data_IF_559905979434
#
_entry.id   IF_559905979434
#
_cell.length_a   1.000
_cell.length_b   1.000
_cell.length_c   1.000
_cell.angle_alpha   90.00
_cell.angle_beta   90.00
_cell.angle_gamma   90.00
#
_symmetry.space_group_name_H-M   'P 1'
#
loop_
_entity.id
_entity.type
_entity.pdbx_description
1 polymer ?
#
# COMPACT_ATOMS: atom_id res chain seq x y z
N UNK A 1 6.23 6.96 14.23
CA UNK A 1 6.07 7.13 12.83
C UNK A 1 4.29 8.26 13.02
N UNK A 2 4.56 9.06 11.59
CA UNK A 2 3.10 9.77 11.87
C UNK A 2 1.98 9.22 10.99
N UNK A 3 0.86 8.55 11.98
CA UNK A 3 -0.07 7.74 11.61
C UNK A 3 -1.21 8.81 11.14
N UNK A 4 -0.70 9.59 9.69
CA UNK A 4 -1.79 10.45 8.97
C UNK A 4 -3.07 9.33 8.08
N UNK A 5 -4.33 9.96 8.14
CA UNK A 5 -5.47 9.27 7.66
C UNK A 5 -4.62 8.32 6.34
N UNK A 6 -4.17 8.68 5.08
CA UNK A 6 -4.02 8.16 4.04
C UNK A 6 -3.12 7.11 4.70
N UNK A 7 -2.03 6.94 5.76
CA UNK A 7 -1.10 6.30 5.57
C UNK A 7 -1.91 4.84 6.52
N UNK A 8 -2.17 5.31 7.48
CA UNK A 8 -3.56 4.38 8.03
C UNK A 8 -4.49 3.35 7.51
N UNK A 9 -5.00 3.74 6.67
CA UNK A 9 -6.21 3.33 5.16
C UNK A 9 -5.24 2.22 4.95
N UNK A 10 -3.94 2.91 4.22
CA UNK A 10 -3.04 2.16 3.73
C UNK A 10 -2.59 0.88 4.31
N UNK A 11 -2.08 1.18 5.77
CA UNK A 11 -1.55 -0.03 6.24
C UNK A 11 -2.91 -1.08 7.12
N UNK A 12 -3.97 -0.52 7.14
CA UNK A 12 -5.21 -1.74 7.29
C UNK A 12 -5.20 -2.16 5.90
N UNK A 13 -5.21 -1.97 4.59
CA UNK A 13 -5.92 -2.54 3.38
C UNK A 13 -4.23 -3.39 3.13
N UNK A 14 -2.89 -2.69 3.55
CA UNK A 14 -2.15 -3.42 3.07
C UNK A 14 -2.07 -5.15 4.05
N UNK A 15 -2.34 -4.61 5.35
CA UNK A 15 -2.07 -5.89 6.36
C UNK A 15 -3.67 -6.78 5.77
N UNK A 16 -4.42 -6.47 5.42
CA UNK A 16 -5.82 -7.45 4.90
C UNK A 16 -5.19 -8.22 3.57
N UNK A 17 -4.82 -7.45 2.62
CA UNK A 17 -4.33 -7.78 1.58
C UNK A 17 -2.99 -8.59 1.76
N UNK A 18 -2.03 -8.65 2.39
CA UNK A 18 -1.11 -9.25 3.31
C UNK A 18 -1.46 -10.98 3.53
N UNK A 19 -2.59 -10.95 4.72
CA UNK A 19 -2.99 -12.04 5.57
C UNK A 19 -4.07 -12.90 4.01
N UNK A 20 -4.43 -12.45 3.31
CA UNK A 20 -5.36 -12.78 1.98
C UNK A 20 -4.35 -13.80 1.13
N UNK A 21 -3.19 -12.96 0.65
CA UNK A 21 -2.21 -13.84 -0.12
C UNK A 21 -1.48 -14.97 0.65
N UNK A 22 -1.39 -14.77 2.13
CA UNK A 22 -0.87 -15.61 2.86
C UNK A 22 -1.63 -17.26 3.08
N UNK A 23 -3.04 -16.30 3.39
CA UNK A 23 -4.00 -17.16 3.64
C UNK A 23 -3.97 -18.65 2.08
N UNK A 24 -3.99 -17.64 0.95
CA UNK A 24 -4.40 -18.38 -0.23
C UNK A 24 -3.48 -19.10 -0.54
N UNK A 25 -2.09 -18.74 -0.31
CA UNK A 25 -0.59 -19.56 -0.14
C UNK A 25 -0.74 -20.84 0.86
N UNK A 26 -0.81 -20.72 1.91
CA UNK A 26 -1.16 -21.82 3.25
C UNK A 26 -2.12 -22.62 2.57
N UNK A 27 -3.19 -22.43 1.99
CA UNK A 27 -4.41 -23.11 1.57
C UNK A 27 -3.63 -24.30 0.41
N UNK A 28 -3.28 -23.62 -0.62
CA UNK A 28 -2.53 -24.10 -1.66
C UNK A 28 -1.66 -24.82 -1.05
N UNK A 29 -0.59 -25.24 -0.42
CA UNK A 29 0.06 -25.79 -0.13
C UNK A 29 -0.25 -27.34 0.89
N UNK A 30 -1.54 -26.33 1.16
CA UNK A 30 -2.37 -27.65 2.31
C UNK A 30 -2.95 -28.81 1.56
N UNK A 31 -3.69 -28.35 0.43
CA UNK A 31 -4.30 -28.72 -0.93
C UNK A 31 -3.68 -29.83 -1.54
N UNK A 32 -2.49 -29.17 -1.84
CA UNK A 32 -1.30 -30.00 -2.40
C UNK A 32 -1.03 -31.29 -1.51
N UNK A 33 -0.44 -30.86 -0.03
CA UNK A 33 0.06 -32.16 0.43
C UNK A 33 -1.16 -33.46 0.82
N UNK A 34 -1.93 -32.59 1.01
CA UNK A 34 -3.71 -33.77 0.82
C UNK A 34 -3.70 -34.90 -0.29
N UNK A 35 -3.09 -33.66 -1.20
CA UNK A 35 -2.99 -34.71 -2.59
C UNK A 35 -2.16 -35.96 -2.68
N UNK A 36 -0.69 -34.86 -2.32
CA UNK A 36 0.65 -36.56 -2.02
C UNK A 36 -0.18 -37.46 -1.09
N UNK A 37 -0.85 -37.33 -0.54
CA UNK A 37 -1.13 -38.41 0.37
C UNK A 37 -2.70 -39.16 -0.32
N UNK A 38 -2.93 -39.09 -1.78
CA UNK A 38 -3.84 -40.10 -2.46
C UNK A 38 -3.03 -41.47 -2.79
N UNK A 39 -4.25 -42.19 -2.28
CA UNK A 39 -3.81 -43.92 -2.22
C UNK A 39 -3.31 -44.23 -3.78
N UNK A 40 -4.20 -43.54 -4.38
CA UNK A 40 -4.17 -43.80 -6.32
C UNK A 40 -4.18 -42.12 -6.80
N UNK A 41 -3.32 -42.03 -7.82
CA UNK A 41 -2.95 -40.61 -8.62
C UNK A 41 -3.93 -40.23 -9.41
N UNK A 42 -5.18 -41.44 -9.88
CA UNK A 42 -6.22 -41.45 -10.48
C UNK A 42 -7.27 -40.88 -9.73
N UNK A 43 -7.64 -40.98 -8.48
CA UNK A 43 -8.25 -39.86 -8.04
C UNK A 43 -8.49 -39.10 -7.90
N UNK A 44 -10.42 -38.48 -8.13
CA UNK A 44 -10.80 -37.26 -8.29
C UNK A 44 -10.58 -36.19 -6.97
N UNK A 45 -9.48 -35.20 -7.48
CA UNK A 45 -9.35 -34.21 -6.54
C UNK A 45 -10.43 -34.18 -5.32
N UNK A 46 -11.75 -33.84 -6.18
CA UNK A 46 -12.96 -33.08 -5.44
C UNK A 46 -13.79 -34.62 -4.59
N UNK A 47 -12.88 -35.65 -4.48
CA UNK A 47 -13.27 -36.92 -3.48
C UNK A 47 -12.18 -36.76 -2.26
N UNK A 48 -10.84 -35.83 -2.57
CA UNK A 48 -9.98 -36.14 -1.38
C UNK A 48 -10.05 -34.81 -0.49
N UNK A 49 -10.44 -33.86 -1.24
CA UNK A 49 -10.83 -32.44 -1.38
C UNK A 49 -12.42 -32.02 -0.36
N UNK A 50 -13.00 -33.54 -0.47
CA UNK A 50 -14.86 -32.89 -0.54
C UNK A 50 -15.21 -31.37 0.96
N UNK A 51 -14.50 -31.76 2.00
CA UNK A 51 -14.48 -30.83 2.54
C UNK A 51 -14.63 -28.92 2.74
N UNK A 52 -13.67 -29.11 1.54
CA UNK A 52 -13.27 -27.74 0.92
C UNK A 52 -14.53 -27.39 0.21
N UNK A 53 -15.09 -25.83 0.47
CA UNK A 53 -16.66 -25.34 -0.79
C UNK A 53 -15.51 -25.19 -1.94
N UNK A 54 -16.53 -25.66 -2.96
CA UNK A 54 -16.36 -25.47 -4.37
C UNK A 54 -15.26 -26.66 -5.24
N UNK A 55 -15.69 -27.46 -4.06
CA UNK A 55 -14.41 -28.18 -5.14
C UNK A 55 -14.65 -29.32 -6.26
N UNK A 56 -16.46 -28.83 -6.58
CA UNK A 56 -16.87 -29.49 -7.50
C UNK A 56 -16.32 -28.95 -8.56
N UNK A 57 -16.03 -27.23 -8.64
CA UNK A 57 -15.62 -27.17 -9.60
C UNK A 57 -13.78 -27.83 -10.13
N UNK A 58 -13.37 -28.25 -9.66
CA UNK A 58 -11.98 -29.09 -9.71
C UNK A 58 -12.15 -30.39 -10.16
N UNK A 59 -12.49 -30.90 -11.47
CA UNK A 59 -12.87 -32.07 -11.76
C UNK A 59 -11.70 -32.73 -12.54
N UNK A 60 -10.63 -32.70 -11.75
CA UNK A 60 -9.36 -33.07 -12.44
C UNK A 60 -8.83 -34.62 -11.46
N UNK A 61 -7.85 -35.18 -11.81
CA UNK A 61 -7.44 -36.47 -11.14
C UNK A 61 -6.54 -35.16 -10.29
N UNK A 62 -6.16 -36.16 -8.88
CA UNK A 62 -5.56 -35.77 -7.85
C UNK A 62 -4.11 -36.00 -8.48
N UNK A 63 -3.30 -36.04 -9.55
CA UNK A 63 -1.76 -35.68 -10.29
C UNK A 63 -2.55 -34.78 -10.82
N UNK A 64 -2.90 -34.33 -11.48
CA UNK A 64 -3.42 -33.07 -11.96
C UNK A 64 -4.00 -32.15 -11.28
N UNK A 65 -4.65 -32.11 -10.05
CA UNK A 65 -4.69 -31.04 -9.17
C UNK A 65 -3.45 -30.83 -8.61
N UNK A 66 -2.28 -31.67 -7.95
CA UNK A 66 -1.04 -31.49 -7.68
C UNK A 66 -0.51 -30.50 -8.68
N UNK A 67 -0.56 -30.70 -10.08
CA UNK A 67 0.45 -29.68 -10.61
C UNK A 67 0.19 -28.29 -10.96
N UNK A 68 -1.59 -28.30 -10.52
CA UNK A 68 -1.95 -27.15 -10.45
C UNK A 68 -2.03 -26.14 -9.01
N UNK A 69 -2.19 -26.83 -8.11
CA UNK A 69 -1.35 -26.71 -6.85
C UNK A 69 -0.24 -26.04 -7.06
N UNK A 70 1.37 -27.10 -7.80
CA UNK A 70 2.31 -26.58 -7.81
C UNK A 70 2.92 -25.20 -8.17
N UNK A 71 2.06 -24.60 -9.33
CA UNK A 71 2.29 -23.36 -10.57
C UNK A 71 1.51 -22.85 -9.78
N UNK A 72 0.18 -22.88 -8.25
CA UNK A 72 -0.60 -22.21 -8.23
C UNK A 72 0.59 -20.81 -7.38
N UNK A 73 1.43 -21.06 -6.82
CA UNK A 73 2.42 -19.91 -6.59
C UNK A 73 2.96 -18.76 -7.56
N UNK A 74 3.50 -19.72 -8.52
CA UNK A 74 3.55 -18.46 -9.74
C UNK A 74 1.95 -17.75 -10.08
N UNK A 75 1.04 -18.51 -9.80
CA UNK A 75 -0.43 -17.76 -10.32
C UNK A 75 -0.34 -16.61 -9.71
N UNK A 76 0.00 -17.05 -8.38
CA UNK A 76 -0.70 -16.00 -7.33
C UNK A 76 0.44 -14.87 -7.45
N UNK A 77 1.58 -14.87 -7.90
CA UNK A 77 2.27 -14.06 -8.09
C UNK A 77 1.84 -13.01 -8.91
N UNK A 78 0.98 -13.24 -10.14
CA UNK A 78 1.05 -12.65 -10.97
C UNK A 78 -0.18 -12.07 -10.93
N UNK A 79 -1.33 -12.22 -9.64
CA UNK A 79 -2.40 -11.53 -8.82
C UNK A 79 -1.98 -10.47 -8.07
N UNK A 80 -0.85 -11.16 -7.19
CA UNK A 80 -0.28 -10.63 -5.87
C UNK A 80 0.13 -9.14 -6.10
N UNK A 81 1.20 -9.15 -7.40
CA UNK A 81 2.23 -8.31 -7.55
C UNK A 81 1.25 -7.09 -7.84
N UNK A 82 0.26 -6.94 -8.79
CA UNK A 82 -0.45 -5.99 -9.47
C UNK A 82 -1.00 -5.58 -8.08
N UNK A 83 -1.93 -6.21 -7.14
CA UNK A 83 -2.57 -5.55 -6.08
C UNK A 83 -2.20 -4.66 -5.33
N UNK A 84 -0.71 -5.16 -4.68
CA UNK A 84 0.55 -4.99 -3.82
C UNK A 84 0.45 -3.10 -4.19
N UNK A 85 1.19 -3.25 -5.35
CA UNK A 85 1.44 -2.21 -6.00
C UNK A 85 0.26 -1.61 -6.41
N UNK A 86 -1.48 -1.52 -6.27
CA UNK A 86 -2.34 -0.94 -6.78
C UNK A 86 -2.46 -0.29 -4.82
N UNK A 87 -2.36 -0.83 -4.32
CA UNK A 87 -2.84 -0.26 -2.69
C UNK A 87 -1.51 0.54 -2.06
N UNK A 88 -0.33 0.74 -2.77
CA UNK A 88 0.70 1.72 -2.61
C UNK A 88 0.58 2.91 -3.77
N UNK A 89 -0.18 2.70 -4.87
CA UNK A 89 -0.46 4.16 -5.53
C UNK A 89 -1.30 4.69 -5.06
N UNK A 90 -2.51 3.89 -5.15
CA UNK A 90 -3.41 4.78 -3.24
C UNK A 90 -3.16 5.79 -2.63
N UNK A 91 -1.96 4.88 -2.03
CA UNK A 91 -1.41 5.94 -1.01
C UNK A 91 -1.11 6.94 -1.14
N UNK A 92 -0.18 7.20 -2.55
CA UNK A 92 0.63 8.08 -3.61
C UNK A 92 -0.92 9.10 -3.53
N UNK A 93 -1.82 8.56 -4.30
CA UNK A 93 -3.04 9.82 -4.79
C UNK A 93 -3.67 10.02 -3.64
N UNK A 94 -3.84 9.93 -2.47
CA UNK A 94 -4.95 10.06 -0.85
C UNK A 94 -3.36 10.80 -0.45
N UNK A 95 -1.96 10.61 -0.60
CA UNK A 95 -1.46 11.73 0.10
C UNK A 95 -0.96 12.60 -0.70
N UNK A 96 -1.24 12.50 -1.97
CA UNK A 96 -1.27 13.89 -2.91
C UNK A 96 -2.55 14.66 -2.96
N UNK A 97 -3.95 14.26 -2.33
CA UNK A 97 -5.07 14.80 -2.17
C UNK A 97 -4.71 15.34 -1.01
N UNK A 98 -4.31 14.86 0.41
CA UNK A 98 -4.14 15.74 1.68
C UNK A 98 -3.21 17.05 1.24
N UNK A 99 -1.91 16.81 0.27
CA UNK A 99 -1.03 17.66 0.66
C UNK A 99 -1.53 18.64 -0.20
N UNK A 100 -2.34 18.58 -0.98
CA UNK A 100 -2.85 19.60 -2.16
C UNK A 100 -3.70 21.29 -1.48
N UNK A 101 -4.29 20.43 -0.13
CA UNK A 101 -4.99 21.71 0.57
C UNK A 101 -4.23 22.63 1.22
N UNK A 102 -2.51 22.47 0.89
CA UNK A 102 -1.81 23.48 1.39
C UNK A 102 -1.63 24.32 0.13
N UNK A 103 -1.17 25.39 0.07
CA UNK A 103 -0.86 26.25 -1.06
C UNK A 103 0.79 26.13 -1.16
N UNK A 104 0.72 26.13 -2.51
CA UNK A 104 2.96 25.69 -2.32
C UNK A 104 3.16 24.58 -2.65
N UNK A 105 2.76 23.55 -1.83
CA UNK A 105 3.26 21.98 -1.35
C UNK A 105 3.06 21.45 -2.41
N UNK A 106 1.97 21.33 -3.45
CA UNK A 106 1.65 20.49 -4.37
C UNK A 106 1.33 21.82 -5.30
N UNK A 107 2.04 21.53 -6.65
CA UNK A 107 2.04 22.30 -8.10
C UNK A 107 0.60 21.73 -8.82
N UNK A 108 -0.28 23.22 -9.19
CA UNK A 108 -1.47 22.62 -9.39
C UNK A 108 -1.61 21.68 -10.86
N UNK A 109 -2.66 21.08 -11.01
CA UNK A 109 -2.79 20.24 -12.12
C UNK A 109 -4.31 19.96 -12.71
N UNK A 110 -4.47 19.99 -13.61
CA UNK A 110 -5.63 19.87 -14.34
C UNK A 110 -6.50 18.40 -14.25
N UNK A 111 -6.01 18.17 -13.62
CA UNK A 111 -7.15 16.79 -13.41
C UNK A 111 -6.37 16.27 -11.87
N UNK A 112 -7.57 15.76 -11.09
CA UNK A 112 -7.80 14.93 -10.10
C UNK A 112 -6.71 13.89 -10.06
N UNK A 113 -5.80 13.68 -8.62
CA UNK A 113 -4.87 12.65 -8.55
C UNK A 113 -4.99 11.42 -8.94
N UNK A 114 -6.11 10.75 -8.78
CA UNK A 114 -6.45 9.16 -9.47
C UNK A 114 -5.85 9.36 -11.22
N UNK A 115 -6.05 10.42 -11.65
CA UNK A 115 -5.94 10.14 -13.43
C UNK A 115 -4.32 10.37 -13.78
N UNK A 116 -3.45 11.00 -12.39
CA UNK A 116 -2.50 10.91 -12.87
C UNK A 116 -1.37 10.02 -13.06
N UNK A 117 -0.45 9.90 -13.99
CA UNK A 117 0.50 8.98 -14.41
C UNK A 117 1.08 8.24 -13.02
N UNK A 118 1.18 7.33 -12.87
CA UNK A 118 2.37 6.72 -11.26
C UNK A 118 3.34 7.72 -11.64
N UNK A 119 4.37 7.61 -12.45
CA UNK A 119 5.29 8.23 -12.14
C UNK A 119 5.27 9.51 -11.74
N UNK A 120 4.25 10.66 -12.15
CA UNK A 120 4.31 11.69 -11.70
C UNK A 120 3.16 11.58 -10.43
N UNK A 121 2.75 10.85 -9.76
CA UNK A 121 2.40 10.63 -8.58
C UNK A 121 3.34 11.00 -7.60
N UNK A 122 4.93 9.36 -8.18
CA UNK A 122 5.84 9.04 -7.30
C UNK A 122 6.40 10.38 -7.10
N UNK A 123 6.52 11.04 -8.73
CA UNK A 123 7.49 12.08 -8.27
C UNK A 123 6.76 13.47 -7.19
N UNK A 124 5.95 13.44 -6.52
CA UNK A 124 5.07 14.14 -6.47
C UNK A 124 5.33 13.96 -5.43
N UNK A 125 4.94 12.70 -4.21
CA UNK A 125 5.28 12.25 -2.81
C UNK A 125 6.63 12.64 -2.43
N UNK A 126 7.32 12.72 -3.35
CA UNK A 126 9.08 12.90 -3.01
C UNK A 126 9.48 13.96 -2.45
N UNK A 127 8.65 15.61 -2.71
CA UNK A 127 8.49 16.39 -2.25
C UNK A 127 10.00 17.32 -2.70
N UNK A 128 10.39 17.05 -3.63
CA UNK A 128 11.86 17.07 -4.08
C UNK A 128 13.17 16.52 -3.80
N UNK A 129 12.76 15.89 -2.75
CA UNK A 129 13.94 14.62 -1.97
C UNK A 129 14.67 14.08 -3.36
N UNK A 130 15.70 13.76 -3.24
CA UNK A 130 16.79 13.05 -4.12
C UNK A 130 16.39 11.51 -3.71
N UNK A 131 16.30 10.40 -4.94
CA UNK A 131 15.86 9.23 -5.25
C UNK A 131 16.61 8.54 -4.03
N UNK A 132 15.60 7.44 -3.16
CA UNK A 132 16.33 6.41 -2.36
C UNK A 132 16.15 5.07 -3.15
N UNK A 133 16.72 4.12 -2.59
CA UNK A 133 16.92 2.76 -3.05
C UNK A 133 15.24 1.92 -3.07
N UNK A 134 14.45 2.90 -2.32
CA UNK A 134 13.24 2.41 -2.60
C UNK A 134 12.60 2.99 -3.65
N UNK A 135 12.65 4.25 -4.18
CA UNK A 135 12.29 4.99 -4.98
C UNK A 135 12.49 4.28 -6.37
N UNK A 136 13.96 3.46 -6.49
CA UNK A 136 14.42 2.84 -7.72
C UNK A 136 13.84 2.11 -7.63
N UNK A 137 13.63 0.86 -6.60
CA UNK A 137 12.98 -0.50 -6.89
C UNK A 137 11.48 -0.20 -7.14
N UNK A 138 10.77 1.07 -6.41
CA UNK A 138 9.80 1.31 -6.83
C UNK A 138 9.40 1.47 -8.24
N UNK A 139 9.78 1.92 -8.93
CA UNK A 139 10.17 2.17 -10.25
C UNK A 139 9.91 0.96 -10.90
N UNK A 140 10.68 -0.09 -10.61
CA UNK A 140 11.00 -1.07 -11.23
C UNK A 140 9.78 -2.00 -10.78
N UNK A 141 9.10 -2.14 -9.86
CA UNK A 141 7.80 -2.99 -9.56
C UNK A 141 6.58 -2.35 -9.79
N UNK A 142 6.42 -0.86 -10.17
CA UNK A 142 5.47 -0.72 -11.27
C UNK A 142 5.53 -1.05 -12.40
N UNK A 143 6.55 -1.01 -12.94
CA UNK A 143 6.86 -1.50 -14.27
C UNK A 143 7.00 -2.83 -14.36
N UNK A 144 7.00 -3.54 -13.69
CA UNK A 144 7.11 -4.93 -13.41
C UNK A 144 4.49 -5.58 -12.94
N UNK A 145 4.31 -4.61 -12.52
CA UNK A 145 2.98 -4.49 -12.12
C UNK A 145 2.46 -4.14 -13.90
N UNK A 146 2.83 -3.57 -14.75
CA UNK A 146 2.26 -3.10 -15.74
C UNK A 146 2.59 -3.79 -16.91
N UNK A 147 3.70 -4.55 -16.84
CA UNK A 147 4.00 -5.83 -17.67
C UNK A 147 2.90 -6.94 -17.43
N UNK A 148 2.47 -7.00 -16.08
CA UNK A 148 1.73 -8.13 -15.86
C UNK A 148 0.24 -8.10 -16.07
N UNK A 149 -0.37 -6.45 -16.24
CA UNK A 149 -1.50 -5.89 -16.39
C UNK A 149 -1.66 -5.93 -18.31
N UNK A 150 -0.82 -5.04 -19.34
CA UNK A 150 -0.88 -4.87 -20.29
C UNK A 150 -0.22 -5.66 -21.13
N UNK A 151 1.62 -6.01 -20.45
CA UNK A 151 1.83 -7.11 -21.85
C UNK A 151 1.01 -9.02 -21.82
N UNK A 152 0.36 -9.02 -20.96
CA UNK A 152 -0.32 -10.55 -21.05
C UNK A 152 0.63 -10.82 -20.03
N UNK A 153 1.49 -10.10 -19.27
CA UNK A 153 2.18 -11.00 -18.38
C UNK A 153 3.57 -11.22 -18.81
N UNK A 154 3.64 -10.96 -20.02
CA UNK A 154 5.35 -11.57 -20.73
C UNK A 154 6.12 -9.95 -20.62
N UNK A 155 7.46 -10.41 -20.56
CA UNK A 155 8.94 -9.40 -20.23
C UNK A 155 8.85 -8.48 -21.71
N UNK A 156 9.03 -7.05 -21.28
CA UNK A 156 9.38 -6.16 -22.45
C UNK A 156 10.84 -5.46 -22.47
N UNK A 157 11.02 -5.18 -23.57
CA UNK A 157 12.56 -4.09 -23.76
C UNK A 157 12.43 -2.66 -22.57
N UNK A 158 11.29 -2.46 -22.28
CA UNK A 158 11.45 -1.67 -21.16
C UNK A 158 11.47 -2.04 -19.44
N UNK A 159 11.03 -3.27 -19.66
CA UNK A 159 10.83 -4.22 -17.84
C UNK A 159 12.47 -4.41 -17.74
N UNK A 160 13.07 -4.91 -19.07
CA UNK A 160 14.66 -5.32 -18.79
C UNK A 160 15.58 -4.24 -18.98
N UNK A 161 15.09 -3.24 -19.67
CA UNK A 161 15.94 -1.97 -19.39
C UNK A 161 15.67 -1.10 -18.36
N UNK A 162 14.54 -0.83 -17.05
CA UNK A 162 14.50 -0.47 -15.82
C UNK A 162 15.58 -1.35 -15.02
N UNK A 163 15.24 -3.05 -14.82
CA UNK A 163 16.26 -3.97 -14.48
C UNK A 163 17.39 -3.64 -14.96
N UNK A 164 17.71 -3.48 -15.81
CA UNK A 164 19.17 -3.30 -15.75
C UNK A 164 19.71 -2.08 -15.63
N UNK A 165 19.15 -0.48 -15.83
CA UNK A 165 19.49 0.78 -15.35
C UNK A 165 19.14 0.99 -13.53
N UNK A 166 18.90 -0.48 -12.88
CA UNK A 166 18.86 0.04 -11.38
C UNK A 166 19.84 0.38 -11.01
N UNK A 167 20.36 0.87 -9.83
CA UNK A 167 21.77 1.62 -9.01
C UNK A 167 22.13 -0.15 -8.43
N UNK A 168 23.37 -0.33 -8.31
CA UNK A 168 23.61 -1.21 -7.89
C UNK A 168 23.15 -2.01 -6.46
N UNK A 169 22.98 -0.58 -5.61
CA UNK A 169 22.07 -0.91 -4.15
C UNK A 169 20.91 -1.39 -4.85
N UNK A 170 20.25 -0.73 -5.62
CA UNK A 170 18.86 -1.32 -5.67
C UNK A 170 18.67 -2.96 -5.77
N UNK A 171 19.35 -3.04 -6.61
CA UNK A 171 20.05 -4.56 -7.24
C UNK A 171 19.95 -5.34 -6.27
N UNK A 172 21.26 -5.20 -5.03
CA UNK A 172 21.58 -5.68 -3.87
C UNK A 172 20.53 -6.08 -3.09
N UNK A 173 19.14 -4.64 -2.86
CA UNK A 173 18.36 -4.77 -2.10
C UNK A 173 17.42 -5.42 -2.71
N UNK A 174 16.98 -5.44 -4.14
CA UNK A 174 16.11 -6.64 -3.98
C UNK A 174 16.62 -8.11 -4.24
N UNK A 175 17.47 -8.22 -4.10
CA UNK A 175 18.25 -9.95 -4.15
C UNK A 175 18.10 -10.02 -2.82
N UNK A 176 18.54 -9.04 -1.51
CA UNK A 176 18.29 -9.44 -0.29
C UNK A 176 17.00 -9.57 0.02
N UNK A 177 15.80 -9.16 -0.89
CA UNK A 177 14.59 -8.89 -0.25
C UNK A 177 13.63 -10.86 -0.63
N UNK A 178 14.26 -10.71 -1.83
CA UNK A 178 13.33 -11.98 -2.96
C UNK A 178 14.70 -13.09 -2.54
N UNK A 179 15.34 -12.98 -2.04
CA UNK A 179 16.69 -13.82 -1.97
C UNK A 179 17.14 -14.91 -3.45
N UNK A 180 17.26 -13.91 -4.35
CA UNK A 180 17.18 -13.68 -5.80
C UNK A 180 17.07 -12.85 -6.69
N UNK A 181 17.92 -12.88 -7.59
CA UNK A 181 17.87 -11.70 -8.48
C UNK A 181 16.60 -11.53 -9.14
N UNK A 182 15.99 -10.71 -9.70
CA UNK A 182 15.17 -10.88 -11.30
C UNK A 182 15.16 -11.47 -12.04
N UNK A 183 14.72 -12.44 -12.45
CA UNK A 183 15.02 -13.99 -13.92
C UNK A 183 13.82 -13.72 -14.17
N UNK A 184 14.39 -13.76 -15.71
CA UNK A 184 13.46 -13.95 -17.14
C UNK A 184 14.12 -14.81 -18.39
N UNK A 185 13.96 -15.57 -19.18
CA UNK A 185 14.96 -15.84 -20.21
C UNK A 185 14.49 -15.43 -21.37
N UNK A 186 14.08 -14.99 -21.36
CA UNK A 186 14.16 -13.99 -22.86
C UNK A 186 12.58 -13.18 -22.87
N UNK A 187 12.60 -12.11 -23.76
CA UNK A 187 11.55 -11.01 -23.77
C UNK A 187 10.27 -11.84 -24.94
N UNK A 188 9.56 -11.19 -24.45
CA UNK A 188 7.91 -11.72 -25.14
C UNK A 188 7.67 -13.43 -24.37
N UNK A 189 8.31 -13.78 -23.05
CA UNK A 189 8.11 -14.59 -22.05
C UNK A 189 8.03 -14.30 -21.05
N UNK A 190 7.02 -15.30 -20.38
CA UNK A 190 6.68 -14.55 -18.41
C UNK A 190 7.78 -15.07 -17.72
N UNK A 191 8.25 -13.97 -17.26
CA UNK A 191 9.15 -13.64 -16.23
C UNK A 191 9.21 -14.95 -14.83
N UNK A 192 10.19 -14.91 -14.48
CA UNK A 192 10.22 -16.35 -13.41
C UNK A 192 9.66 -15.37 -11.69
N UNK A 193 8.26 -15.49 -11.49
CA UNK A 193 7.62 -15.24 -10.64
C UNK A 193 7.09 -16.16 -9.57
N UNK A 194 6.95 -15.96 -8.40
CA UNK A 194 6.52 -16.63 -7.24
C UNK A 194 6.65 -15.82 -6.15
N UNK A 195 6.58 -16.89 -4.92
CA UNK A 195 6.52 -16.62 -3.56
C UNK A 195 7.70 -15.19 -3.00
N UNK A 196 8.76 -15.35 -3.57
CA UNK A 196 10.24 -14.34 -3.54
C UNK A 196 9.80 -12.94 -4.18
N UNK A 197 9.13 -12.79 -5.13
CA UNK A 197 9.12 -11.12 -5.69
C UNK A 197 7.65 -10.99 -4.67
N UNK A 198 6.56 -11.80 -4.81
CA UNK A 198 5.71 -11.01 -3.89
C UNK A 198 6.60 -10.48 -2.78
N UNK A 199 7.10 -11.04 -1.89
CA UNK A 199 7.61 -10.60 -0.73
C UNK A 199 8.71 -9.44 -0.39
N UNK A 200 9.66 -9.48 -2.27
CA UNK A 200 10.16 -8.26 -2.78
C UNK A 200 9.31 -7.10 -2.45
N UNK A 201 8.28 -7.49 -3.59
CA UNK A 201 6.94 -6.34 -3.71
C UNK A 201 6.58 -5.85 -2.33
N UNK A 202 6.10 -6.83 -1.61
CA UNK A 202 5.66 -6.47 0.02
C UNK A 202 6.72 -5.60 0.38
N UNK A 203 7.69 -5.55 0.10
CA UNK A 203 8.79 -4.97 1.52
C UNK A 203 9.02 -3.79 1.12
N UNK A 204 8.81 -3.63 -1.04
CA UNK A 204 9.67 -2.30 -1.23
C UNK A 204 8.26 -1.44 -1.28
N UNK A 205 7.58 -2.00 -0.84
CA UNK A 205 6.05 -0.80 -1.12
C UNK A 205 5.99 -0.30 0.21
N UNK A 206 6.48 -1.20 1.25
CA UNK A 206 6.40 -1.08 2.97
C UNK A 206 7.44 -0.03 3.15
N UNK A 207 8.54 0.27 2.28
CA UNK A 207 10.07 1.05 2.33
C UNK A 207 9.33 2.10 2.00
N UNK A 208 9.20 2.33 0.54
CA UNK A 208 8.59 3.11 0.12
C UNK A 208 7.65 4.02 0.70
N UNK A 209 6.59 3.34 1.20
CA UNK A 209 5.61 3.85 2.27
C UNK A 209 5.61 4.90 3.26
N UNK A 210 6.74 4.29 4.06
CA UNK A 210 8.07 4.54 5.61
C UNK A 210 8.14 5.99 4.94
N UNK A 211 9.17 6.33 3.55
CA UNK A 211 9.87 6.83 3.21
C UNK A 211 8.65 8.11 2.84
N UNK A 212 7.76 7.95 2.12
CA UNK A 212 6.74 9.59 1.98
C UNK A 212 6.18 9.70 3.31
N UNK A 213 6.18 8.51 4.33
CA UNK A 213 5.35 9.54 5.41
C UNK A 213 6.66 10.69 5.85
N UNK A 214 7.87 9.75 5.81
CA UNK A 214 8.94 10.52 6.78
C UNK A 214 8.73 11.91 5.71
N UNK A 215 9.13 11.69 4.63
CA UNK A 215 9.11 13.01 3.49
C UNK A 215 7.80 14.35 4.09
N UNK A 216 6.84 13.20 4.18
CA UNK A 216 5.50 14.48 4.65
C UNK A 216 5.55 14.84 5.59
N UNK A 217 6.12 14.30 6.77
CA UNK A 217 6.64 14.87 7.96
C UNK A 217 7.51 16.39 8.24
N UNK A 218 8.40 16.24 7.23
CA UNK A 218 9.41 17.24 6.86
C UNK A 218 9.19 18.32 5.89
N UNK A 219 7.70 18.05 4.97
CA UNK A 219 7.13 18.96 3.79
C UNK A 219 6.00 19.67 4.56
N UNK A 220 5.08 18.99 5.67
CA UNK A 220 4.27 20.15 6.16
C UNK A 220 5.10 20.52 7.33
N UNK A 221 4.55 22.09 7.43
CA UNK A 221 4.45 23.08 9.04
C UNK A 221 4.27 22.48 10.10
N UNK A 222 4.32 22.87 11.22
CA UNK A 222 3.90 22.61 12.38
C UNK A 222 2.06 23.08 12.29
N UNK A 223 1.75 24.38 11.99
CA UNK A 223 0.94 24.89 11.12
C UNK A 223 -0.38 24.17 10.54
N UNK A 224 0.20 23.40 9.41
CA UNK A 224 -0.16 22.71 8.50
C UNK A 224 -0.40 21.51 8.95
N UNK A 225 0.26 20.81 10.15
CA UNK A 225 0.25 19.52 10.85
C UNK A 225 -0.97 19.27 11.54
N UNK A 226 -1.70 21.18 12.40
CA UNK A 226 -2.37 21.62 13.13
C UNK A 226 -3.75 21.15 12.34
N UNK A 227 -3.52 21.43 11.13
CA UNK A 227 -4.87 21.37 10.24
C UNK A 227 -5.17 19.94 9.97
N UNK A 228 -4.24 19.18 9.55
CA UNK A 228 -4.85 17.96 9.03
C UNK A 228 -5.19 16.95 10.33
N UNK A 229 -4.54 17.38 11.82
CA UNK A 229 -5.17 16.95 12.71
C UNK A 229 -6.45 17.43 12.93
N UNK A 230 -6.60 18.43 12.65
CA UNK A 230 -7.98 18.86 12.91
C UNK A 230 -8.85 18.53 11.79
N UNK A 231 -8.33 18.21 10.54
CA UNK A 231 -9.67 17.68 8.93
C UNK A 231 -9.67 16.30 9.66
N UNK A 232 -8.72 15.37 10.22
CA UNK A 232 -8.85 13.89 10.72
C UNK A 232 -9.81 13.82 11.46
N UNK A 233 -10.01 14.58 12.60
CA UNK A 233 -10.23 14.31 13.42
C UNK A 233 -12.04 15.08 13.22
N UNK A 234 -12.25 15.72 12.60
CA UNK A 234 -13.57 16.36 12.28
C UNK A 234 -14.13 14.78 11.36
N UNK A 235 -13.49 14.00 10.37
CA UNK A 235 -13.81 13.75 9.13
C UNK A 235 -14.00 12.15 9.83
N UNK A 236 -13.19 11.72 10.57
CA UNK A 236 -13.06 10.50 11.53
C UNK A 236 -14.75 10.06 11.59
N UNK A 237 -15.35 10.75 12.19
CA UNK A 237 -16.86 10.17 12.36
C UNK A 237 -18.21 10.97 12.18
N UNK A 238 -19.12 10.50 12.03
CA UNK A 238 -20.28 11.41 12.36
C UNK A 238 -20.81 12.49 13.24
N UNK A 239 -20.05 11.75 14.88
CA UNK A 239 -20.67 12.13 15.86
C UNK A 239 -19.15 13.20 16.28
N UNK A 240 -17.45 12.99 15.60
CA UNK A 240 -16.16 13.87 15.21
C UNK A 240 -16.93 15.14 14.58
N UNK A 241 -17.47 15.08 13.77
CA UNK A 241 -18.29 15.75 12.83
C UNK A 241 -18.92 16.83 13.60
N UNK A 242 -19.78 16.44 14.11
CA UNK A 242 -21.27 16.98 15.40
C UNK A 242 -20.38 18.22 16.63
N UNK A 243 -19.44 17.00 17.13
CA UNK A 243 -18.89 17.65 17.98
C UNK A 243 -17.62 19.16 17.78
N UNK A 244 -17.05 18.26 16.57
CA UNK A 244 -15.87 19.44 16.26
C UNK A 244 -16.70 20.64 16.01
N UNK A 245 -18.24 20.96 15.55
CA UNK A 245 -18.69 21.78 15.31
C UNK A 245 -19.93 22.69 16.00
N UNK A 246 -20.29 22.26 16.97
CA UNK A 246 -20.54 22.43 18.48
C UNK A 246 -20.25 23.86 19.11
N UNK A 247 -19.26 24.22 18.81
CA UNK A 247 -19.13 25.88 19.11
C UNK A 247 -18.71 26.06 18.52
N UNK A 248 -19.78 27.40 18.75
CA UNK A 248 -19.74 28.55 17.87
C UNK A 248 -18.71 29.76 17.73
N UNK A 249 -18.74 30.14 16.68
CA UNK A 249 -17.38 31.21 16.10
C UNK A 249 -18.01 32.46 16.81
N UNK A 250 -17.22 33.14 17.04
CA UNK A 250 -17.48 34.24 17.77
C UNK A 250 -18.05 35.01 19.48
N UNK A 251 -18.83 34.40 20.19
CA UNK A 251 -19.30 34.12 21.38
C UNK A 251 -17.22 33.98 22.17
N UNK A 252 -16.95 34.99 23.16
CA UNK A 252 -16.18 35.41 23.69
C UNK A 252 -16.57 33.76 24.91
N UNK A 253 -15.81 32.89 24.51
CA UNK A 253 -16.05 31.77 25.31
C UNK A 253 -14.83 31.29 25.75
N UNK A 254 -13.96 31.86 26.80
CA UNK A 254 -13.16 31.05 27.40
C UNK A 254 -14.18 30.77 28.14
N UNK A 255 -14.07 29.04 28.13
CA UNK A 255 -15.10 28.29 28.41
C UNK A 255 -14.67 26.64 28.88
N UNK A 256 -15.68 25.65 29.15
CA UNK A 256 -14.92 24.41 29.22
C UNK A 256 -14.97 23.28 28.17
N UNK A 257 -16.32 23.97 27.60
CA UNK A 257 -16.36 23.10 26.04
C UNK A 257 -15.53 23.59 24.86
N UNK A 258 -15.15 24.43 24.88
CA UNK A 258 -13.95 25.09 24.20
C UNK A 258 -12.40 24.38 24.35
N UNK A 259 -12.65 24.34 25.34
CA UNK A 259 -11.24 23.25 26.14
C UNK A 259 -11.44 21.80 25.79
N UNK A 260 -12.63 21.23 25.63
CA UNK A 260 -13.38 20.03 25.63
C UNK A 260 -12.85 19.64 23.81
N UNK A 261 -13.38 20.74 23.12
CA UNK A 261 -12.48 20.61 21.80
C UNK A 261 -11.15 20.24 21.91
N UNK A 262 -10.43 21.14 21.99
CA UNK A 262 -8.94 20.98 21.96
C UNK A 262 -7.79 19.63 22.77
N UNK A 263 -9.02 19.40 24.21
CA UNK A 263 -8.23 18.22 24.83
C UNK A 263 -8.91 16.70 23.89
N UNK A 264 -9.84 16.68 22.64
CA UNK A 264 -10.29 15.43 21.94
C UNK A 264 -8.89 15.46 20.80
N UNK A 265 -8.86 16.54 20.52
CA UNK A 265 -7.71 16.70 19.59
C UNK A 265 -6.42 16.52 20.06
N UNK A 266 -5.94 17.00 21.39
CA UNK A 266 -5.02 16.22 22.26
C UNK A 266 -5.16 15.06 22.34
N UNK A 267 -6.22 13.95 22.78
CA UNK A 267 -6.49 12.74 22.82
C UNK A 267 -5.85 12.07 21.25
N UNK A 268 -6.40 12.55 20.15
CA UNK A 268 -6.27 11.76 18.39
C UNK A 268 -5.02 12.47 18.11
N UNK A 269 -4.38 13.50 18.67
CA UNK A 269 -2.99 14.11 18.15
C UNK A 269 -2.07 13.17 18.94
N UNK A 270 -2.80 12.53 20.10
CA UNK A 270 -1.40 11.84 20.97
C UNK A 270 -1.67 9.95 20.68
N UNK A 271 -2.53 10.03 19.90
CA UNK A 271 -3.30 8.35 19.27
C UNK A 271 -2.60 8.33 17.84
N UNK A 272 -2.25 9.32 16.87
CA UNK A 272 -2.09 8.94 15.66
C UNK A 272 -1.16 10.18 15.53
N UNK A 273 -0.46 10.98 15.93
CA UNK A 273 0.25 11.91 15.35
C UNK A 273 1.50 12.15 17.13
N UNK A 274 1.94 11.40 17.36
CA UNK A 274 2.47 11.43 18.74
C UNK A 274 4.22 11.53 18.63
N UNK A 275 4.36 11.57 17.33
CA UNK A 275 5.88 12.22 17.01
C UNK A 275 5.76 13.69 16.74
N UNK A 276 4.73 14.38 16.39
CA UNK A 276 4.84 16.21 16.38
C UNK A 276 4.79 16.50 17.53
N UNK A 277 4.60 15.71 18.73
CA UNK A 277 4.14 16.64 19.88
C UNK A 277 3.71 18.12 20.07
N UNK A 278 2.52 18.06 19.29
CA UNK A 278 1.49 19.08 19.17
C UNK A 278 1.03 19.55 20.81
N UNK A 279 1.04 21.18 20.82
CA UNK A 279 1.21 21.72 22.00
C UNK A 279 -0.97 22.37 21.39
N UNK A 280 -1.24 22.61 22.45
CA UNK A 280 -2.96 23.27 22.92
C UNK A 280 -2.99 23.90 22.22
N UNK A 281 -2.06 24.62 22.15
CA UNK A 281 -2.29 26.44 21.41
C UNK A 281 -2.47 26.00 19.68
N UNK A 282 -1.53 25.16 19.08
CA UNK A 282 -1.51 24.58 18.01
C UNK A 282 -2.78 23.97 17.50
N UNK A 283 -2.97 23.01 18.14
CA UNK A 283 -4.62 21.99 17.79
C UNK A 283 -5.27 22.97 18.11
N UNK A 284 -5.58 24.29 18.67
CA UNK A 284 -6.59 25.45 18.44
C UNK A 284 -6.61 26.13 17.68
N UNK A 285 -5.66 26.18 16.84
CA UNK A 285 -4.80 27.46 15.49
C UNK A 285 -5.19 26.80 14.24
N UNK A 286 -5.25 25.12 14.58
CA UNK A 286 -5.93 24.17 13.43
C UNK A 286 -6.86 23.95 13.40
N UNK A 287 -7.82 24.04 14.92
CA UNK A 287 -9.06 23.51 14.54
C UNK A 287 -10.14 24.96 13.89
N UNK A 288 -9.10 26.43 14.26
CA UNK A 288 -9.83 27.42 14.04
C UNK A 288 -9.61 27.62 12.23
N UNK A 289 -8.47 26.73 11.30
CA UNK A 289 -7.91 26.77 10.16
C UNK A 289 -8.86 25.83 9.57
N UNK A 290 -9.50 25.12 10.26
CA UNK A 290 -10.37 24.48 9.28
C UNK A 290 -11.96 24.60 9.68
N UNK A 291 -12.28 25.73 10.30
CA UNK A 291 -13.79 26.27 10.32
C UNK A 291 -14.24 27.29 9.64
#
# INVERSE_FOLDING_TARGET
>A
MIQYRAFRTWQAMQKRSNNSILALSVGANHARRELDQAPDSEIRARTLLNAVPLTERLDVTAAEAKKIFESAATDMAFLAIPQVVALHIELCVETVVECRHFEGLIKHHDKEPNWWPVPLLHKTVRFGAHKTTADHLLTFVVKLRNTMMHGAGKVDDELVSVWKHLPPAAKARWESLAGRPFTYTKVDVLPTLGWPEVMATLAVTKESANEINARVRHALTRGQWAEVIARDYRDSTVVGRRRFNAVAAGRGVTGPEHDRVVQRLQGHALTYYRDLAMTATELRAGRDAVR
#
